data_IF_247751565961
#
_entry.id   IF_247751565961
#
_cell.length_a   1.000
_cell.length_b   1.000
_cell.length_c   1.000
_cell.angle_alpha   90.00
_cell.angle_beta   90.00
_cell.angle_gamma   90.00
#
_symmetry.space_group_name_H-M   'P 1'
#
loop_
_entity.id
_entity.type
_entity.pdbx_description
1 polymer ?
#
# COMPACT_ATOMS: atom_id res chain seq x y z
N UNK A 1 -22.76 15.30 1.30
CA UNK A 1 -21.75 16.14 2.78
C UNK A 1 -20.92 15.73 2.26
N UNK A 2 -19.29 16.74 2.25
CA UNK A 2 -18.21 16.41 1.75
C UNK A 2 -17.12 16.37 1.96
N UNK A 3 -16.68 15.24 2.02
CA UNK A 3 -15.61 14.13 3.05
C UNK A 3 -14.39 15.76 3.28
N UNK A 4 -13.79 15.55 4.38
CA UNK A 4 -12.65 16.60 4.35
C UNK A 4 -11.43 15.98 4.16
N UNK A 5 -11.48 16.47 2.91
CA UNK A 5 -9.58 16.05 2.04
C UNK A 5 -8.81 17.18 2.65
N UNK A 6 -7.84 16.68 3.10
CA UNK A 6 -6.16 17.45 3.28
C UNK A 6 -5.36 16.92 2.44
N UNK A 7 -4.75 17.75 1.40
CA UNK A 7 -3.33 17.36 0.49
C UNK A 7 -2.07 18.00 1.03
N UNK A 8 -1.29 16.94 1.28
CA UNK A 8 0.05 17.44 2.12
C UNK A 8 1.36 17.30 1.35
N UNK A 9 2.29 17.58 1.45
CA UNK A 9 3.53 17.96 1.18
C UNK A 9 4.57 17.10 1.87
N UNK A 10 5.38 16.30 1.69
CA UNK A 10 6.50 16.25 2.80
C UNK A 10 7.99 15.89 1.73
N UNK A 11 8.94 16.41 3.00
CA UNK A 11 10.47 16.33 2.31
C UNK A 11 10.82 14.40 2.51
N UNK A 12 11.18 14.29 1.31
CA UNK A 12 11.99 12.66 1.13
C UNK A 12 12.93 12.89 0.92
N UNK A 13 13.89 11.71 1.53
CA UNK A 13 15.61 11.81 1.20
C UNK A 13 15.17 10.84 -0.15
N UNK A 14 16.32 11.08 -1.33
CA UNK A 14 16.28 10.21 -2.41
C UNK A 14 17.85 10.01 -2.84
N UNK A 15 17.89 8.27 -2.58
CA UNK A 15 19.21 8.30 -3.19
C UNK A 15 19.09 8.54 -4.45
N UNK A 16 20.14 9.30 -4.80
CA UNK A 16 20.20 9.64 -6.37
C UNK A 16 21.01 8.05 -6.94
N UNK A 17 20.37 7.97 -8.17
CA UNK A 17 21.02 6.97 -9.58
C UNK A 17 22.49 7.39 -9.04
N UNK A 18 23.50 6.09 -9.54
CA UNK A 18 24.58 6.25 -9.68
C UNK A 18 25.63 7.15 -8.88
N UNK A 19 25.48 7.29 -7.77
CA UNK A 19 26.12 8.16 -6.81
C UNK A 19 25.53 7.58 -5.62
N UNK A 20 26.91 7.97 -4.77
CA UNK A 20 26.11 7.72 -3.01
C UNK A 20 25.70 9.72 -2.24
N UNK A 21 25.11 9.95 -3.21
CA UNK A 21 25.02 11.21 -3.28
C UNK A 21 22.91 11.26 -2.43
N UNK A 22 22.41 11.84 -1.77
CA UNK A 22 21.11 12.18 -1.30
C UNK A 22 21.20 13.57 -1.46
N UNK A 23 19.55 13.62 -2.40
CA UNK A 23 18.63 14.80 -2.20
C UNK A 23 17.49 15.07 -1.64
N UNK A 24 17.03 15.73 -1.11
CA UNK A 24 15.95 15.98 -1.06
C UNK A 24 14.68 16.58 -1.55
N UNK A 25 13.60 15.60 -2.01
CA UNK A 25 12.55 16.14 -3.12
C UNK A 25 10.93 16.07 -2.63
N UNK A 26 9.91 16.79 -2.68
CA UNK A 26 8.89 16.82 -1.87
C UNK A 26 7.86 15.57 -2.48
N UNK A 27 7.63 14.78 -1.92
CA UNK A 27 6.45 14.03 -2.48
C UNK A 27 4.98 14.24 -1.81
N UNK A 28 3.74 14.34 -2.60
CA UNK A 28 2.77 14.28 -2.17
C UNK A 28 2.06 13.07 -1.63
N UNK A 29 0.49 13.65 -0.65
CA UNK A 29 0.11 12.92 0.19
C UNK A 29 -1.12 13.12 0.05
N UNK A 30 -2.56 13.01 0.28
CA UNK A 30 -3.38 12.75 0.63
C UNK A 30 -4.15 12.06 2.02
N UNK A 31 -4.89 12.61 3.09
CA UNK A 31 -5.74 11.89 3.56
C UNK A 31 -6.75 12.75 3.95
N UNK A 32 -7.90 11.43 3.70
CA UNK A 32 -9.65 11.65 3.47
C UNK A 32 -9.72 11.24 5.37
N UNK A 33 -11.29 12.15 5.81
CA UNK A 33 -11.43 12.07 7.18
C UNK A 33 -13.02 12.10 7.08
N UNK A 34 -13.56 10.98 8.17
CA UNK A 34 -14.51 10.58 8.21
C UNK A 34 -15.62 12.36 9.17
N UNK A 35 -16.62 11.76 8.56
CA UNK A 35 -18.06 12.70 8.86
C UNK A 35 -17.86 12.87 10.55
N UNK A 36 -17.09 12.43 11.18
CA UNK A 36 -16.98 11.94 13.01
C UNK A 36 -15.78 13.08 13.10
N UNK A 37 -15.02 13.09 12.16
CA UNK A 37 -13.80 13.81 12.72
C UNK A 37 -13.78 14.95 13.15
N UNK A 38 -13.12 15.53 14.61
CA UNK A 38 -12.84 16.80 15.29
C UNK A 38 -11.49 16.74 15.32
N UNK A 39 -11.15 18.20 15.32
CA UNK A 39 -9.70 18.21 15.77
C UNK A 39 -9.63 18.26 17.18
N UNK A 40 -10.86 18.57 18.22
CA UNK A 40 -10.58 18.51 19.47
C UNK A 40 -11.49 17.86 20.29
N UNK A 41 -11.69 16.33 19.40
CA UNK A 41 -12.92 15.16 19.69
C UNK A 41 -11.79 14.09 20.16
N UNK A 42 -12.65 13.05 19.99
CA UNK A 42 -11.80 11.70 20.05
C UNK A 42 -10.94 11.20 19.19
N UNK A 43 -9.59 11.05 19.46
CA UNK A 43 -8.50 10.90 18.30
C UNK A 43 -9.23 10.00 17.27
N UNK A 44 -9.30 9.85 16.06
CA UNK A 44 -9.66 9.10 14.57
C UNK A 44 -8.54 7.48 14.71
N UNK A 45 -9.27 6.68 14.05
CA UNK A 45 -8.18 5.56 13.41
C UNK A 45 -7.50 6.00 12.33
N UNK A 46 -6.83 5.89 12.32
CA UNK A 46 -5.97 6.28 10.54
C UNK A 46 -6.11 4.73 9.51
N UNK A 47 -5.69 4.53 9.21
CA UNK A 47 -5.53 3.26 7.76
C UNK A 47 -4.90 3.99 6.71
N UNK A 48 -3.67 3.35 6.61
CA UNK A 48 -2.44 3.99 6.11
C UNK A 48 -2.81 2.81 4.52
N UNK A 49 -3.68 3.27 3.16
CA UNK A 49 -3.85 2.26 1.93
C UNK A 49 -2.77 2.71 0.81
N UNK A 50 -1.75 1.93 0.91
CA UNK A 50 -1.17 1.51 -0.03
C UNK A 50 -1.59 1.61 -1.38
N UNK A 51 -1.07 2.39 -2.55
CA UNK A 51 -2.00 2.29 -3.92
C UNK A 51 -1.13 0.68 -4.65
N UNK A 52 -1.74 0.57 -5.70
CA UNK A 52 -1.54 -0.75 -6.77
C UNK A 52 -0.85 0.10 -7.53
N UNK A 53 -0.03 -0.65 -8.73
CA UNK A 53 0.62 -0.26 -9.93
C UNK A 53 -0.68 1.53 -10.71
N UNK A 54 -0.19 1.95 -11.43
CA UNK A 54 -1.29 2.85 -11.68
C UNK A 54 -1.68 4.40 -10.85
N UNK A 55 -1.86 3.82 -9.76
CA UNK A 55 -2.21 5.14 -8.69
C UNK A 55 -1.38 5.99 -8.86
N UNK A 56 -2.27 6.91 -8.41
CA UNK A 56 -1.33 8.39 -7.63
C UNK A 56 -2.10 9.38 -7.05
N UNK A 57 -1.83 9.92 -6.23
CA UNK A 57 -2.87 11.12 -5.29
C UNK A 57 -2.21 12.31 -5.47
N UNK A 58 -1.41 12.83 -6.67
CA UNK A 58 -0.91 14.09 -7.56
C UNK A 58 -2.64 14.62 -8.08
N UNK A 59 -3.22 13.90 -8.97
CA UNK A 59 -4.03 14.18 -9.58
C UNK A 59 -5.79 14.46 -8.87
N UNK A 60 -6.46 15.22 -9.77
CA UNK A 60 -8.13 15.31 -9.17
C UNK A 60 -8.54 13.68 -8.84
N UNK A 61 -8.08 12.63 -9.53
CA UNK A 61 -8.69 11.21 -10.27
C UNK A 61 -7.71 10.34 -8.68
N UNK A 62 -7.77 10.58 -7.56
CA UNK A 62 -7.08 10.20 -6.69
C UNK A 62 -7.60 8.55 -6.63
N UNK A 63 -6.38 7.30 -6.80
CA UNK A 63 -7.16 5.82 -6.68
C UNK A 63 -7.78 5.85 -5.53
N UNK A 64 -7.14 6.58 -4.55
CA UNK A 64 -7.75 6.00 -2.60
C UNK A 64 -9.19 6.80 -2.88
N UNK A 65 -9.90 7.90 -3.28
CA UNK A 65 -10.50 8.56 -3.32
C UNK A 65 -12.22 7.54 -3.99
N UNK A 66 -11.95 7.06 -4.62
CA UNK A 66 -12.58 5.98 -5.64
C UNK A 66 -13.04 4.59 -4.95
N UNK A 67 -11.70 3.99 -4.35
CA UNK A 67 -12.21 2.79 -3.81
C UNK A 67 -13.02 2.87 -2.95
N UNK A 68 -14.21 1.59 -2.95
CA UNK A 68 -15.66 1.07 -2.26
C UNK A 68 -14.65 0.72 -0.65
N UNK A 69 -13.82 0.48 -0.55
CA UNK A 69 -13.05 -0.30 0.64
C UNK A 69 -12.71 1.18 1.48
N UNK A 70 -12.12 2.36 0.73
CA UNK A 70 -11.87 3.69 1.60
C UNK A 70 -13.20 3.97 2.02
N UNK A 71 -14.47 4.27 0.69
CA UNK A 71 -15.75 5.06 1.28
C UNK A 71 -16.21 4.28 2.36
N UNK A 72 -16.06 2.89 2.35
CA UNK A 72 -16.67 2.00 3.85
C UNK A 72 -15.60 2.29 5.11
N UNK A 73 -14.40 2.35 4.88
CA UNK A 73 -14.09 2.50 5.61
C UNK A 73 -14.57 4.40 6.54
N UNK A 74 -14.47 4.99 6.26
CA UNK A 74 -14.88 6.62 5.70
C UNK A 74 -16.17 6.65 6.91
N UNK A 75 -17.19 5.47 6.32
CA UNK A 75 -18.78 5.30 6.78
C UNK A 75 -18.63 5.05 7.93
N UNK A 76 -17.36 4.29 8.40
CA UNK A 76 -17.31 3.41 9.61
C UNK A 76 -16.10 4.25 10.84
N UNK A 77 -16.17 5.20 10.37
CA UNK A 77 -15.04 6.73 11.16
C UNK A 77 -13.69 5.91 11.42
N UNK A 78 -13.27 5.78 10.42
CA UNK A 78 -11.96 5.58 10.12
C UNK A 78 -11.04 7.00 8.94
N UNK A 79 -10.37 7.30 9.15
CA UNK A 79 -9.80 7.92 8.14
C UNK A 79 -8.50 6.94 7.58
N UNK A 80 -8.40 7.63 6.03
CA UNK A 80 -7.29 6.94 5.45
C UNK A 80 -6.69 7.96 4.38
N UNK A 81 -5.11 7.84 4.57
CA UNK A 81 -4.27 8.41 4.08
C UNK A 81 -3.48 7.67 2.88
N UNK A 82 -2.90 8.58 2.15
CA UNK A 82 -2.23 7.55 0.81
C UNK A 82 -1.23 8.82 0.43
N UNK A 83 -0.06 8.26 -0.26
CA UNK A 83 1.28 9.51 -0.72
C UNK A 83 1.50 8.56 -2.10
N UNK A 84 2.02 9.32 -2.85
CA UNK A 84 2.73 8.97 -4.55
C UNK A 84 3.68 7.92 -4.30
N UNK A 85 4.61 7.59 -3.02
CA UNK A 85 5.81 7.17 -2.84
C UNK A 85 7.05 6.94 -3.74
N UNK A 86 6.76 7.81 -4.43
CA UNK A 86 8.31 8.56 -5.42
C UNK A 86 7.47 10.05 -5.29
N UNK A 87 8.04 10.84 -5.33
CA UNK A 87 8.32 12.31 -5.74
C UNK A 87 8.76 12.51 -7.08
N UNK A 88 7.07 13.54 -7.36
CA UNK A 88 7.25 13.97 -8.89
C UNK A 88 8.57 14.35 -9.58
N UNK A 89 9.20 15.53 -8.82
CA UNK A 89 10.36 15.91 -9.33
C UNK A 89 11.48 14.97 -9.52
N UNK A 90 11.54 13.98 -8.80
CA UNK A 90 12.12 12.75 -8.73
C UNK A 90 11.74 12.20 -10.11
N UNK A 91 10.81 11.50 -10.06
CA UNK A 91 10.43 10.37 -11.42
C UNK A 91 10.97 11.49 -12.40
N UNK A 92 10.30 12.65 -12.70
CA UNK A 92 10.76 13.41 -13.70
C UNK A 92 12.19 13.25 -13.89
N UNK A 93 12.99 14.33 -13.04
CA UNK A 93 14.68 14.13 -13.20
C UNK A 93 14.73 13.01 -14.16
N UNK A 94 14.43 12.10 -13.24
CA UNK A 94 15.07 10.45 -14.13
C UNK A 94 14.02 9.68 -15.43
N UNK A 95 12.88 10.34 -15.56
CA UNK A 95 12.27 9.77 -17.20
C UNK A 95 11.55 8.40 -16.22
N UNK A 96 11.62 8.39 -15.03
CA UNK A 96 10.35 7.34 -14.86
C UNK A 96 9.16 7.19 -14.31
N UNK A 97 7.87 6.40 -14.08
CA UNK A 97 6.60 6.68 -13.99
C UNK A 97 6.21 6.64 -12.48
N UNK A 98 5.78 8.05 -12.03
CA UNK A 98 5.60 7.96 -10.21
C UNK A 98 4.32 7.24 -10.04
N UNK A 99 3.78 6.40 -11.01
CA UNK A 99 2.55 5.41 -10.60
C UNK A 99 3.49 3.62 -9.97
N UNK A 100 4.99 4.02 -10.39
CA UNK A 100 5.40 2.69 -9.97
C UNK A 100 6.52 2.90 -9.31
N UNK A 101 5.66 3.21 -7.45
CA UNK A 101 6.82 3.27 -6.63
C UNK A 101 7.61 1.74 -5.87
N UNK A 102 6.85 0.71 -6.28
CA UNK A 102 7.18 -0.81 -5.83
C UNK A 102 7.78 -0.83 -4.98
N UNK A 103 7.25 -0.71 -3.88
CA UNK A 103 7.77 -0.97 -2.77
C UNK A 103 9.21 -1.08 -1.94
N UNK A 104 10.05 0.22 -2.98
CA UNK A 104 10.91 0.82 -3.03
C UNK A 104 11.55 1.73 -1.63
N UNK A 105 12.76 1.69 -1.63
CA UNK A 105 13.46 2.30 -0.25
C UNK A 105 12.75 3.76 -0.18
N UNK A 106 12.44 4.27 -0.93
CA UNK A 106 12.55 6.19 -1.47
C UNK A 106 10.80 5.79 -1.28
N UNK A 107 9.68 4.89 -1.15
CA UNK A 107 8.55 5.05 -0.62
C UNK A 107 8.20 4.20 0.79
N UNK A 108 8.89 3.66 0.68
CA UNK A 108 9.11 3.18 2.44
C UNK A 108 8.67 4.31 3.31
N UNK A 109 10.05 5.21 3.07
CA UNK A 109 10.75 6.45 3.35
C UNK A 109 9.08 7.18 3.23
N UNK A 110 8.54 7.77 2.30
CA UNK A 110 7.74 8.51 1.81
C UNK A 110 6.23 8.11 2.67
N UNK A 111 5.57 6.89 2.96
CA UNK A 111 4.83 6.63 3.43
C UNK A 111 5.36 6.65 5.46
N UNK A 112 6.30 6.53 5.70
CA UNK A 112 6.82 6.51 7.15
C UNK A 112 6.69 8.49 7.44
N UNK A 113 7.20 9.23 6.87
CA UNK A 113 7.60 10.42 7.08
C UNK A 113 5.73 11.25 6.83
N UNK A 114 5.16 10.57 5.86
CA UNK A 114 3.77 11.14 5.70
C UNK A 114 2.87 10.45 6.91
N UNK A 115 2.75 9.30 7.51
CA UNK A 115 2.61 9.04 8.81
C UNK A 115 3.01 10.18 9.85
N UNK A 116 4.22 10.19 10.09
CA UNK A 116 4.46 11.38 10.98
C UNK A 116 4.19 12.61 10.85
N UNK A 117 3.37 13.40 9.73
CA UNK A 117 2.74 14.41 9.04
C UNK A 117 1.59 14.58 10.06
N UNK A 118 0.98 13.37 9.51
CA UNK A 118 0.24 12.97 10.22
C UNK A 118 -0.75 13.31 10.93
N UNK A 119 0.71 12.13 11.82
CA UNK A 119 0.09 12.37 13.37
C UNK A 119 0.57 13.79 14.40
N UNK A 120 1.48 14.50 13.86
CA UNK A 120 2.04 15.91 14.30
C UNK A 120 0.72 16.93 14.11
N UNK A 121 -0.13 16.64 13.07
CA UNK A 121 -0.71 17.98 12.46
C UNK A 121 -2.66 17.54 12.22
N UNK A 122 -2.85 16.15 13.06
CA UNK A 122 -4.34 15.89 13.13
C UNK A 122 -4.35 14.92 14.23
N UNK A 123 -5.95 14.72 14.65
CA UNK A 123 -6.34 14.08 16.05
C UNK A 123 -6.62 12.82 15.72
N UNK A 124 -5.15 12.16 15.26
CA UNK A 124 -5.48 10.98 15.24
C UNK A 124 -4.96 9.65 16.60
N UNK A 125 -5.14 8.51 16.67
CA UNK A 125 -4.39 7.52 17.18
C UNK A 125 -2.97 7.21 16.77
N UNK A 126 -2.21 7.06 17.30
CA UNK A 126 -0.58 6.70 16.82
C UNK A 126 -0.60 5.29 16.38
N UNK A 127 -1.02 4.69 17.20
CA UNK A 127 -1.29 2.90 16.43
C UNK A 127 -1.98 2.78 14.62
N UNK A 128 -1.51 2.46 13.89
CA UNK A 128 -2.43 2.89 12.37
C UNK A 128 -2.67 1.48 12.15
N UNK A 129 -3.52 1.08 11.21
CA UNK A 129 -4.11 0.15 10.40
C UNK A 129 -2.94 0.21 9.16
N UNK A 130 -2.54 -0.79 7.91
CA UNK A 130 -2.22 -0.26 7.04
C UNK A 130 -2.97 -1.59 6.02
N UNK A 131 -3.42 -1.18 4.97
CA UNK A 131 -4.00 -2.29 3.78
C UNK A 131 -2.90 -1.51 2.48
N UNK A 132 -2.65 -2.82 1.73
CA UNK A 132 -2.25 -2.33 0.21
C UNK A 132 -2.65 -3.62 -0.76
N UNK A 133 -3.19 -2.78 -1.98
CA UNK A 133 -3.25 -3.99 -3.16
C UNK A 133 -2.56 -3.96 -4.02
N UNK A 134 -2.26 -5.18 -5.28
CA UNK A 134 -0.94 -5.27 -5.90
C UNK A 134 0.02 -4.79 -5.53
N UNK A 135 0.64 -3.91 -6.35
CA UNK A 135 1.99 -3.61 -6.19
C UNK A 135 2.20 -2.97 -4.49
N UNK A 136 0.83 -2.09 -4.29
CA UNK A 136 0.93 -2.03 -2.63
C UNK A 136 0.51 -2.83 -1.81
N UNK A 137 0.78 -3.78 -2.08
CA UNK A 137 1.10 -5.07 -1.21
C UNK A 137 2.69 -5.77 -0.90
N UNK A 138 3.36 -5.03 -1.91
CA UNK A 138 4.77 -4.98 -2.08
C UNK A 138 5.59 -3.53 -0.35
N UNK A 139 4.81 -2.58 -0.74
CA UNK A 139 4.80 -0.92 0.00
C UNK A 139 4.12 -1.06 1.34
N UNK A 140 2.48 -1.84 1.48
CA UNK A 140 2.43 -2.11 2.51
C UNK A 140 2.85 -3.01 3.54
N UNK A 141 3.76 -3.80 2.95
CA UNK A 141 4.17 -5.14 3.55
C UNK A 141 5.35 -4.89 4.28
N UNK A 142 6.48 -4.23 3.02
CA UNK A 142 7.44 -3.35 3.53
C UNK A 142 7.24 -1.77 4.70
N UNK A 143 6.70 -1.61 4.74
CA UNK A 143 6.12 -0.23 5.58
C UNK A 143 6.05 -1.30 6.87
N UNK A 144 5.39 -2.62 7.38
CA UNK A 144 5.52 -2.93 8.10
C UNK A 144 6.28 -4.17 9.27
N UNK A 145 7.48 -4.36 8.11
CA UNK A 145 8.25 -5.18 8.53
C UNK A 145 9.53 -4.07 8.42
N UNK A 146 9.44 -2.34 8.12
CA UNK A 146 10.56 -1.67 8.36
C UNK A 146 10.52 -1.68 10.23
N UNK A 147 9.47 -1.96 10.86
CA UNK A 147 8.98 -1.72 12.22
C UNK A 147 9.30 0.06 12.83
N UNK A 148 9.19 1.14 12.07
CA UNK A 148 9.41 2.66 11.69
C UNK A 148 7.81 3.19 12.50
N UNK A 149 7.26 2.42 12.35
CA UNK A 149 5.81 2.95 12.83
C UNK A 149 5.02 2.03 13.50
N UNK A 150 4.12 2.45 14.74
CA UNK A 150 3.50 1.62 15.30
C UNK A 150 2.32 0.82 14.69
N UNK A 151 2.11 -0.70 13.57
CA UNK A 151 1.27 -0.89 13.12
C UNK A 151 0.35 -2.12 14.00
N UNK A 152 -0.99 -2.10 14.00
CA UNK A 152 -1.99 -2.93 14.62
C UNK A 152 -2.49 -3.88 14.24
N UNK A 153 -2.20 -3.84 12.73
CA UNK A 153 -3.14 -4.66 11.70
C UNK A 153 -2.51 -4.14 10.26
N UNK A 154 -2.27 -5.35 9.67
CA UNK A 154 -2.32 -5.15 8.34
C UNK A 154 -3.25 -6.41 7.28
N UNK A 155 -3.60 -5.34 6.58
CA UNK A 155 -4.60 -6.23 5.12
C UNK A 155 -4.25 -6.27 3.68
N UNK A 156 -4.86 -6.63 2.78
CA UNK A 156 -4.29 -6.65 1.52
C UNK A 156 -4.87 -7.30 0.48
N UNK A 157 -5.51 -6.91 -0.42
CA UNK A 157 -6.14 -7.44 -2.06
C UNK A 157 -4.76 -7.78 -2.79
N UNK A 158 -4.78 -8.87 -3.17
CA UNK A 158 -3.66 -9.22 -4.70
C UNK A 158 -2.65 -9.06 -3.77
N UNK A 159 -1.68 -9.37 -2.94
CA UNK A 159 -0.74 -7.98 -2.95
C UNK A 159 0.43 -9.13 -3.22
N UNK A 160 1.33 -8.08 -3.94
CA UNK A 160 2.24 -8.36 -4.67
C UNK A 160 3.46 -8.84 -3.16
N UNK A 161 4.24 -9.77 -2.89
CA UNK A 161 5.24 -10.46 -2.19
C UNK A 161 6.46 -10.62 -2.07
N UNK A 162 6.74 -11.09 -3.77
CA UNK A 162 8.22 -11.30 -4.53
C UNK A 162 8.22 -10.50 -5.38
N UNK A 163 8.63 -9.13 -4.70
CA UNK A 163 9.16 -8.23 -6.23
C UNK A 163 10.60 -8.51 -6.84
N UNK A 164 11.09 -9.83 -6.78
CA UNK A 164 11.86 -10.43 -7.30
C UNK A 164 11.53 -11.13 -8.56
N UNK A 165 10.58 -11.86 -7.72
CA UNK A 165 10.29 -13.13 -9.17
C UNK A 165 8.99 -12.30 -9.99
N UNK A 166 8.09 -11.59 -9.26
CA UNK A 166 6.94 -11.31 -9.97
C UNK A 166 7.01 -9.64 -10.65
N UNK A 167 7.96 -9.08 -10.08
CA UNK A 167 8.43 -7.84 -10.69
C UNK A 167 9.58 -7.59 -11.51
N UNK A 168 10.69 -7.88 -11.29
CA UNK A 168 11.33 -7.72 -11.96
C UNK A 168 11.75 -8.88 -12.73
N UNK A 169 11.25 -10.21 -12.80
CA UNK A 169 12.13 -10.94 -13.86
C UNK A 169 10.50 -11.58 -14.65
N UNK A 170 9.13 -11.27 -13.95
CA UNK A 170 7.83 -10.98 -14.79
C UNK A 170 8.07 -10.47 -16.02
N UNK A 171 6.97 -10.93 -17.39
CA UNK A 171 6.50 -9.90 -18.19
C UNK A 171 5.78 -9.08 -18.03
N UNK A 172 4.79 -8.74 -17.25
CA UNK A 172 3.97 -8.07 -16.93
C UNK A 172 4.39 -6.58 -16.47
N UNK A 173 5.94 -6.93 -16.10
CA UNK A 173 6.90 -5.85 -15.46
C UNK A 173 7.59 -4.78 -16.96
N UNK A 174 6.95 -5.10 -18.52
CA UNK A 174 7.65 -4.79 -19.20
C UNK A 174 6.54 -3.14 -19.41
N UNK A 175 5.77 -3.26 -18.39
CA UNK A 175 5.41 -1.88 -17.90
C UNK A 175 6.94 -0.83 -16.94
N UNK A 176 7.45 -1.52 -16.47
CA UNK A 176 8.39 -1.01 -15.61
C UNK A 176 9.86 -1.12 -16.22
N UNK A 177 10.71 -0.87 -17.20
CA UNK A 177 12.17 -0.52 -18.02
C UNK A 177 13.03 -1.04 -16.50
N UNK A 178 14.09 -2.01 -16.89
CA UNK A 178 14.48 -2.05 -16.09
C UNK A 178 15.82 -0.58 -15.70
N UNK A 179 15.48 0.42 -16.23
CA UNK A 179 16.23 1.41 -16.12
C UNK A 179 15.15 2.26 -14.83
N UNK A 180 13.73 2.10 -15.17
CA UNK A 180 13.47 2.39 -13.75
C UNK A 180 13.28 1.87 -12.19
N UNK A 181 13.54 0.61 -12.31
CA UNK A 181 13.84 -0.48 -11.33
C UNK A 181 15.03 0.41 -10.89
N UNK A 182 16.40 0.36 -11.84
CA UNK A 182 17.46 0.43 -11.34
C UNK A 182 17.82 2.02 -10.65
N UNK A 183 17.14 2.86 -11.29
CA UNK A 183 16.55 4.10 -10.64
C UNK A 183 16.27 4.04 -9.50
N UNK A 184 15.62 3.22 -9.36
CA UNK A 184 14.35 3.60 -7.64
C UNK A 184 15.11 2.70 -6.77
N UNK A 185 16.08 1.43 -6.84
CA UNK A 185 16.81 1.19 -6.11
C UNK A 185 18.56 1.51 -6.58
N UNK A 186 19.04 2.68 -6.98
CA UNK A 186 19.74 3.52 -6.94
C UNK A 186 20.88 2.44 -7.45
N UNK A 187 20.85 1.39 -8.48
CA UNK A 187 21.94 0.61 -9.06
C UNK A 187 22.94 1.19 -9.47
N UNK A 188 24.17 0.71 -9.27
CA UNK A 188 25.36 1.28 -9.95
C UNK A 188 25.56 1.36 -11.79
N UNK A 189 26.12 1.74 -12.63
CA UNK A 189 26.37 1.99 -13.94
C UNK A 189 28.06 1.17 -14.05
N UNK A 190 28.16 0.22 -14.97
CA UNK A 190 29.66 0.04 -15.58
C UNK A 190 29.89 0.94 -16.25
N UNK A 191 31.00 0.23 -16.46
CA UNK A 191 31.82 1.72 -17.61
C UNK A 191 31.44 2.14 -19.30
N UNK A 192 30.68 0.70 -19.33
CA UNK A 192 29.56 0.92 -20.71
C UNK A 192 28.27 2.04 -20.42
N UNK A 193 28.33 2.68 -19.24
CA UNK A 193 26.35 3.05 -19.02
C UNK A 193 25.59 2.33 -18.74
N UNK A 194 25.71 1.04 -18.86
CA UNK A 194 24.63 -0.30 -18.73
C UNK A 194 24.50 -0.43 -17.11
N UNK A 195 23.08 -0.71 -16.26
CA UNK A 195 22.69 -0.52 -15.13
C UNK A 195 23.46 -2.00 -14.69
N UNK A 196 24.30 -1.78 -13.50
CA UNK A 196 24.45 -3.24 -12.94
C UNK A 196 23.40 -3.74 -12.14
N UNK A 197 22.69 -5.02 -11.98
CA UNK A 197 21.39 -5.32 -11.44
C UNK A 197 22.09 -5.67 -10.12
N UNK A 198 21.70 -5.49 -8.79
CA UNK A 198 21.88 -5.20 -7.84
C UNK A 198 20.80 -6.29 -6.76
N UNK A 199 20.91 -7.08 -6.70
CA UNK A 199 19.85 -8.37 -6.11
C UNK A 199 19.70 -8.31 -4.51
N UNK A 200 21.08 -7.60 -4.22
CA UNK A 200 21.10 -7.37 -2.35
C UNK A 200 19.93 -6.23 -2.63
N UNK A 201 20.33 -5.35 -2.96
CA UNK A 201 19.29 -4.21 -2.54
C UNK A 201 17.58 -4.42 -3.18
N UNK A 202 17.27 -5.04 -3.78
CA UNK A 202 16.14 -5.80 -4.36
C UNK A 202 15.94 -6.68 -3.14
N UNK A 203 16.09 -7.65 -2.94
CA UNK A 203 16.30 -8.41 -2.18
C UNK A 203 15.83 -8.11 -1.17
N UNK A 204 16.52 -6.84 0.03
CA UNK A 204 16.52 -6.27 0.82
C UNK A 204 14.65 -5.56 1.33
N UNK A 205 14.20 -5.05 -0.22
CA UNK A 205 12.44 -5.36 0.32
C UNK A 205 12.17 -6.02 -0.65
N UNK A 206 12.08 -7.18 -0.37
CA UNK A 206 11.17 -8.60 -1.20
C UNK A 206 10.34 -8.98 0.27
N UNK A 207 9.42 -8.55 0.42
CA UNK A 207 8.71 -9.24 1.66
C UNK A 207 8.83 -10.92 1.84
N UNK A 208 8.75 -11.71 0.97
CA UNK A 208 8.55 -13.23 1.10
C UNK A 208 10.06 -13.52 1.73
N UNK A 209 10.71 -12.89 1.11
CA UNK A 209 12.43 -13.43 1.50
C UNK A 209 13.00 -12.49 3.20
N UNK A 210 12.56 -12.10 3.55
CA UNK A 210 12.53 -11.32 4.61
C UNK A 210 12.55 -12.08 5.69
N UNK A 211 13.96 -11.61 6.22
CA UNK A 211 14.15 -12.06 7.51
C UNK A 211 13.90 -12.03 8.68
N UNK A 212 12.78 -10.72 8.59
CA UNK A 212 12.29 -10.32 9.90
C UNK A 212 10.63 -10.74 10.07
N UNK A 213 10.13 -11.06 11.61
CA UNK A 213 8.95 -12.16 11.23
C UNK A 213 7.81 -10.67 11.13
N UNK A 214 6.79 -11.16 10.52
CA UNK A 214 5.92 -10.11 10.74
C UNK A 214 5.24 -9.62 12.17
N UNK A 215 5.57 -8.59 12.19
CA UNK A 215 5.38 -8.05 13.64
C UNK A 215 3.85 -7.23 14.12
N UNK A 216 3.13 -7.67 13.16
CA UNK A 216 1.02 -7.64 13.39
C UNK A 216 0.06 -8.69 13.03
N UNK A 217 -0.68 -8.79 13.25
CA UNK A 217 -1.99 -9.73 12.71
C UNK A 217 -2.06 -9.34 11.00
N UNK A 218 -2.02 -10.34 10.10
CA UNK A 218 -2.56 -9.81 8.82
C UNK A 218 -3.25 -10.83 8.13
N UNK A 219 -4.18 -10.28 6.98
CA UNK A 219 -5.35 -10.88 6.41
C UNK A 219 -5.26 -10.51 5.05
N UNK A 220 -4.94 -11.62 4.11
CA UNK A 220 -4.89 -11.15 2.64
C UNK A 220 -5.79 -11.91 2.01
N UNK A 221 -6.69 -11.26 1.43
CA UNK A 221 -7.85 -11.57 0.45
C UNK A 221 -6.65 -11.61 -1.11
N UNK A 222 -7.36 -13.04 -1.94
CA UNK A 222 -6.46 -12.81 -2.82
C UNK A 222 -6.85 -14.27 -3.93
N UNK A 223 -7.36 -14.30 -5.09
CA UNK A 223 -8.16 -14.53 -6.18
C UNK A 223 -7.13 -16.05 -6.01
N UNK A 224 -7.64 -17.38 -6.43
CA UNK A 224 -6.87 -18.86 -6.50
C UNK A 224 -6.42 -18.71 -7.88
N UNK A 225 -6.94 -17.58 -9.10
CA UNK A 225 -6.51 -17.65 -10.46
C UNK A 225 -6.23 -16.61 -10.93
N UNK A 226 -5.63 -15.90 -10.27
CA UNK A 226 -5.11 -14.24 -10.67
C UNK A 226 -3.89 -14.62 -11.72
N UNK A 227 -4.19 -14.13 -12.61
CA UNK A 227 -3.41 -14.22 -13.76
C UNK A 227 -2.11 -13.20 -13.72
N UNK A 228 -1.70 -12.22 -13.25
CA UNK A 228 -0.81 -11.20 -12.58
C UNK A 228 -0.10 -11.92 -11.15
N UNK A 229 -0.48 -12.05 -10.43
CA UNK A 229 0.19 -12.17 -9.18
C UNK A 229 -0.27 -13.76 -8.33
N UNK A 230 1.18 -14.48 -8.25
CA UNK A 230 1.39 -15.72 -7.70
C UNK A 230 -0.04 -15.60 -6.36
N UNK A 231 -1.08 -16.29 -6.47
CA UNK A 231 -1.87 -16.71 -5.21
C UNK A 231 -1.01 -17.48 -4.40
N UNK A 232 -0.12 -18.55 -4.96
CA UNK A 232 1.17 -19.08 -4.07
C UNK A 232 1.71 -18.68 -3.21
N UNK A 233 2.81 -17.31 -3.67
CA UNK A 233 3.36 -16.61 -2.89
C UNK A 233 2.62 -16.07 -1.91
N UNK A 234 1.39 -15.13 -1.86
CA UNK A 234 0.67 -15.05 -0.40
C UNK A 234 0.46 -16.04 0.10
N UNK A 235 -0.13 -17.35 -0.45
CA UNK A 235 -0.27 -18.12 0.46
C UNK A 235 0.94 -18.73 1.25
N UNK A 236 2.31 -18.79 0.33
CA UNK A 236 3.22 -19.23 1.42
C UNK A 236 3.60 -18.11 2.16
N UNK A 237 3.48 -17.11 2.26
CA UNK A 237 4.09 -16.10 3.23
C UNK A 237 3.28 -15.67 4.23
N UNK A 238 1.85 -15.61 4.22
CA UNK A 238 0.59 -16.17 5.17
C UNK A 238 0.80 -17.76 6.41
N UNK A 239 1.74 -18.95 5.48
CA UNK A 239 1.83 -20.24 5.94
C UNK A 239 3.18 -19.80 6.81
N UNK A 240 3.76 -18.56 6.02
CA UNK A 240 5.33 -18.35 7.05
C UNK A 240 4.94 -17.66 8.14
N UNK A 241 4.00 -16.28 7.94
CA UNK A 241 3.66 -15.71 9.39
C UNK A 241 3.16 -16.96 10.24
N UNK A 242 1.82 -17.68 10.25
CA UNK A 242 1.48 -18.47 11.11
C UNK A 242 2.37 -19.27 11.73
N UNK A 243 3.57 -20.06 11.03
CA UNK A 243 4.94 -20.63 11.93
C UNK A 243 5.50 -19.93 12.56
N UNK A 244 5.68 -18.73 12.18
CA UNK A 244 6.38 -17.53 13.42
C UNK A 244 5.20 -17.18 14.48
N UNK A 245 3.71 -17.69 14.77
CA UNK A 245 3.22 -17.35 15.79
C UNK A 245 1.99 -16.06 16.04
N UNK A 246 1.80 -15.60 14.46
CA UNK A 246 1.48 -14.57 13.85
C UNK A 246 0.11 -15.09 13.37
N UNK A 247 -0.61 -14.31 14.15
CA UNK A 247 -2.29 -14.08 13.70
C UNK A 247 -2.77 -14.04 12.41
N UNK A 248 -2.75 -15.15 11.37
CA UNK A 248 -2.36 -14.99 9.76
C UNK A 248 -3.46 -15.22 9.15
N UNK A 249 -4.26 -14.91 8.11
CA UNK A 249 -5.35 -15.47 7.39
C UNK A 249 -5.50 -14.80 6.25
N UNK A 250 -5.56 -15.77 4.95
CA UNK A 250 -5.79 -15.91 3.80
C UNK A 250 -7.21 -16.53 3.10
N UNK A 251 -7.86 -15.70 2.72
CA UNK A 251 -9.40 -15.37 1.83
C UNK A 251 -9.09 -15.66 0.33
N UNK A 252 -9.37 -17.11 0.16
CA UNK A 252 -8.61 -17.62 -1.31
C UNK A 252 -10.28 -17.14 -1.99
N UNK A 253 -9.87 -16.44 -3.02
CA UNK A 253 -11.35 -16.27 -3.87
C UNK A 253 -11.40 -17.09 -5.10
N UNK A 254 -12.34 -17.91 -5.27
CA UNK A 254 -11.91 -18.78 -6.24
C UNK A 254 -12.00 -19.02 -7.38
N UNK A 255 -12.78 -17.60 -7.91
CA UNK A 255 -13.17 -16.86 -9.46
C UNK A 255 -12.69 -15.83 -9.87
N UNK A 256 -11.49 -15.26 -8.70
CA UNK A 256 -10.97 -13.74 -9.04
C UNK A 256 -10.14 -13.89 -10.38
N UNK A 257 -9.93 -12.50 -10.34
CA UNK A 257 -8.89 -11.44 -11.30
C UNK A 257 -8.12 -11.21 -10.67
N UNK A 258 -7.20 -10.12 -11.12
CA UNK A 258 -6.09 -9.15 -10.70
C UNK A 258 -6.89 -7.72 -10.25
N UNK A 259 -8.24 -7.69 -11.17
CA UNK A 259 -8.63 -6.12 -10.95
C UNK A 259 -9.19 -6.00 -9.43
N UNK A 260 -8.91 -5.15 -8.55
CA UNK A 260 -9.28 -4.13 -7.30
C UNK A 260 -10.90 -4.71 -7.85
N UNK A 261 -11.21 -4.14 -8.60
CA UNK A 261 -12.73 -4.02 -8.83
C UNK A 261 -13.31 -5.56 -8.65
N UNK A 262 -12.70 -6.06 -9.19
CA UNK A 262 -12.71 -8.02 -9.44
C UNK A 262 -12.69 -8.18 -7.76
N UNK A 263 -12.31 -7.53 -6.51
CA UNK A 263 -12.78 -7.98 -5.32
C UNK A 263 -13.87 -7.40 -4.57
N UNK A 264 -14.70 -6.68 -5.11
CA UNK A 264 -15.54 -6.06 -5.19
C UNK A 264 -16.62 -6.82 -5.78
N UNK A 265 -16.86 -7.61 -6.85
CA UNK A 265 -17.66 -8.32 -7.91
C UNK A 265 -17.42 -9.33 -7.84
N UNK A 266 -16.76 -10.37 -7.26
CA UNK A 266 -16.41 -12.15 -7.13
C UNK A 266 -17.50 -12.45 -6.61
N UNK A 267 -18.69 -11.67 -6.14
CA UNK A 267 -19.82 -12.67 -5.36
C UNK A 267 -20.58 -12.02 -6.13
N UNK A 268 -21.36 -12.91 -6.63
CA UNK A 268 -22.76 -12.63 -7.79
C UNK A 268 -23.31 -11.91 -6.84
N UNK A 269 -23.27 -11.77 -5.63
CA UNK A 269 -24.11 -10.62 -4.62
C UNK A 269 -23.76 -9.86 -3.86
N UNK A 270 -23.61 -8.80 -3.14
CA UNK A 270 -23.10 -8.07 -2.25
C UNK A 270 -23.77 -8.70 -1.15
N UNK A 271 -22.89 -8.86 -0.02
CA UNK A 271 -23.43 -9.34 0.78
C UNK A 271 -23.78 -8.45 1.98
N UNK A 272 -24.11 -7.10 1.56
CA UNK A 272 -24.65 -5.88 1.69
C UNK A 272 -24.26 -4.83 1.16
N UNK A 273 -25.54 -3.55 1.37
CA UNK A 273 -25.59 -2.39 0.64
C UNK A 273 -25.29 -1.26 1.86
N UNK A 274 -24.41 -0.48 1.57
CA UNK A 274 -24.29 0.61 2.34
C UNK A 274 -24.04 1.89 2.01
N UNK A 275 -24.56 2.73 2.21
CA UNK A 275 -24.60 4.34 1.73
C UNK A 275 -23.50 5.21 2.41
N UNK A 276 -23.07 5.75 1.53
CA UNK A 276 -21.73 6.85 1.98
C UNK A 276 -22.09 7.77 0.75
N UNK A 277 -22.15 9.18 1.37
CA UNK A 277 -22.84 10.28 0.77
C UNK A 277 -23.38 10.19 -0.09
N UNK A 278 -25.01 9.64 -0.22
CA UNK A 278 -25.79 9.48 -0.92
C UNK A 278 -24.97 8.05 -2.26
N UNK A 279 -24.09 7.69 -2.02
CA UNK A 279 -23.50 6.60 -3.18
C UNK A 279 -23.94 5.49 -2.49
N UNK A 280 -24.43 4.33 -3.29
CA UNK A 280 -24.47 2.87 -3.04
C UNK A 280 -23.08 1.83 -3.15
N UNK A 281 -22.57 1.55 -1.97
CA UNK A 281 -21.71 0.84 -1.93
C UNK A 281 -21.85 -0.41 -2.00
N UNK A 282 -21.24 -1.16 -2.66
CA UNK A 282 -21.72 -2.72 -3.23
C UNK A 282 -20.18 -3.37 -1.90
N UNK A 283 -21.15 -3.85 -1.02
CA UNK A 283 -20.22 -4.32 0.08
C UNK A 283 -19.81 -6.01 -0.45
N UNK A 284 -18.61 -6.07 -0.89
CA UNK A 284 -18.43 -7.91 -1.47
C UNK A 284 -17.69 -8.78 0.07
N UNK A 285 -17.84 -10.32 0.69
CA UNK A 285 -17.11 -10.69 1.00
C UNK A 285 -15.74 -10.07 1.32
N UNK A 286 -14.47 -9.56 0.48
CA UNK A 286 -13.42 -9.45 0.59
C UNK A 286 -12.95 -8.18 1.06
N UNK A 287 -14.05 -7.40 0.79
CA UNK A 287 -14.15 -5.81 1.58
C UNK A 287 -14.91 -6.25 3.17
N UNK A 288 -16.01 -6.88 2.94
CA UNK A 288 -16.25 -6.65 4.50
C UNK A 288 -15.35 -7.94 5.59
N UNK A 289 -14.71 -8.71 4.85
CA UNK A 289 -13.61 -9.60 5.85
C UNK A 289 -12.19 -8.63 6.28
N UNK A 290 -11.84 -7.54 5.19
CA UNK A 290 -10.83 -6.66 5.66
C UNK A 290 -11.22 -5.80 6.60
N UNK A 291 -12.50 -5.47 6.84
CA UNK A 291 -13.16 -4.60 7.13
C UNK A 291 -13.42 -5.34 8.77
N UNK A 292 -14.04 -5.97 9.08
CA UNK A 292 -13.77 -6.47 9.68
C UNK A 292 -12.63 -7.03 10.34
N UNK A 293 -11.51 -7.76 9.85
CA UNK A 293 -10.46 -7.48 10.45
C UNK A 293 -10.10 -6.61 10.70
N UNK A 294 -9.80 -5.42 9.96
CA UNK A 294 -9.15 -3.95 10.85
C UNK A 294 -9.89 -3.75 11.80
N UNK A 295 -11.36 -3.97 12.05
CA UNK A 295 -12.17 -3.29 13.12
C UNK A 295 -11.89 -4.36 14.66
N UNK A 296 -11.99 -5.50 14.35
CA UNK A 296 -11.35 -6.69 15.57
C UNK A 296 -9.66 -6.18 16.20
N UNK A 297 -9.06 -5.32 15.71
CA UNK A 297 -7.88 -4.81 16.13
C UNK A 297 -7.59 -3.45 16.22
N UNK A 298 -8.62 -2.78 15.78
CA UNK A 298 -8.35 -1.28 15.32
C UNK A 298 -10.23 -0.61 15.77
N UNK A 299 -11.30 -0.56 16.54
CA UNK A 299 -12.42 -0.42 16.73
C UNK A 299 -12.20 1.06 16.98
N UNK A 300 -12.50 2.15 16.00
CA UNK A 300 -12.71 3.30 16.35
C UNK A 300 -13.62 3.57 17.30
N UNK A 301 -12.99 4.45 18.38
CA UNK A 301 -14.06 4.72 19.59
C UNK A 301 -15.13 5.64 19.12
N UNK A 302 -16.19 4.67 19.42
CA UNK A 302 -17.48 5.12 18.71
C UNK A 302 -18.18 6.37 20.25
#
# INVERSE_FOLDING_TARGET
MVVRKVNFSIPVECALPYSNNIKIYNDDGIILFPDSYSDDGAATRLVISCHGAGGTVTTNDSQIESQTLTKYLLANGYAVMDVNGLPYEFADEFGIDIRNNVGSPIAIQSYIKAYWYCIENFNLHKEVCVHGGSMGGISSTNLVLSGKIPVLVQTGFCPVLDTYNEIFLHPWSNGLPKTALSVIFSFEKDNDDEYIYDEVKVLGYNPINSKKDHPCPVLFCHSINDPIVDFKTTKQYIEQAKRHGIEAELIALPDGKHEPQDYGMYIDKPIGNRYYNDELLNITVAIESVFSWISKYANPSI
#
